data_IF_041183502933
#
_entry.id   IF_041183502933
#
_cell.length_a   1.000
_cell.length_b   1.000
_cell.length_c   1.000
_cell.angle_alpha   90.00
_cell.angle_beta   90.00
_cell.angle_gamma   90.00
#
_symmetry.space_group_name_H-M   'P 1'
#
loop_
_entity.id
_entity.type
_entity.pdbx_description
1 polymer ?
#
# COMPACT_ATOMS: atom_id res chain seq x y z
N UNK A 1 9.86 19.47 -21.82
CA UNK A 1 11.02 19.81 -20.82
C UNK A 1 11.94 18.88 -21.17
N UNK A 2 13.07 19.61 -21.90
CA UNK A 2 14.33 19.12 -22.87
C UNK A 2 15.25 19.14 -21.34
N UNK A 3 15.93 17.81 -21.30
CA UNK A 3 16.94 17.60 -19.89
C UNK A 3 18.07 18.31 -20.18
N UNK A 4 18.16 19.09 -21.05
CA UNK A 4 19.40 20.21 -20.87
C UNK A 4 18.94 21.31 -19.94
N UNK A 5 17.63 21.35 -19.30
CA UNK A 5 17.81 22.44 -18.50
C UNK A 5 17.41 22.05 -16.76
N UNK A 6 17.48 20.69 -16.58
CA UNK A 6 17.01 19.87 -15.68
C UNK A 6 18.78 20.00 -14.61
N UNK A 7 18.84 20.59 -13.61
CA UNK A 7 19.73 20.48 -12.63
C UNK A 7 20.17 19.06 -12.21
N UNK A 8 21.32 19.11 -11.92
CA UNK A 8 21.30 17.53 -10.97
C UNK A 8 21.09 17.23 -9.53
N UNK A 9 20.32 18.47 -9.34
CA UNK A 9 19.57 18.65 -7.53
C UNK A 9 18.02 18.38 -8.61
N UNK A 10 17.55 18.52 -9.51
CA UNK A 10 16.42 18.51 -9.76
C UNK A 10 16.14 16.84 -10.34
N UNK A 11 17.56 16.19 -10.88
CA UNK A 11 17.25 14.94 -11.15
C UNK A 11 17.32 13.82 -10.19
N UNK A 12 18.27 14.19 -9.03
CA UNK A 12 17.62 13.56 -7.60
C UNK A 12 16.43 13.68 -7.06
N UNK A 13 15.60 15.14 -7.34
CA UNK A 13 14.68 14.86 -6.29
C UNK A 13 13.41 13.91 -7.60
N UNK A 14 13.59 13.78 -9.05
CA UNK A 14 12.71 13.35 -9.73
C UNK A 14 13.04 11.33 -8.96
N UNK A 15 13.97 11.04 -9.58
CA UNK A 15 14.42 9.64 -9.24
C UNK A 15 14.15 9.52 -7.70
N UNK A 16 14.36 10.10 -6.58
CA UNK A 16 13.76 9.92 -5.03
C UNK A 16 12.23 9.58 -5.12
N UNK A 17 11.52 10.63 -5.86
CA UNK A 17 10.33 10.89 -6.24
C UNK A 17 9.58 9.58 -6.53
N UNK A 18 10.45 9.47 -7.21
CA UNK A 18 9.55 7.90 -8.20
C UNK A 18 9.60 6.65 -7.02
N UNK A 19 10.82 6.52 -6.24
CA UNK A 19 10.41 5.52 -4.92
C UNK A 19 9.75 6.18 -4.22
N UNK A 20 8.80 7.02 -3.86
CA UNK A 20 7.95 7.40 -2.88
C UNK A 20 6.39 7.67 -3.65
N UNK A 21 6.20 7.71 -4.44
CA UNK A 21 5.07 7.25 -5.09
C UNK A 21 4.88 6.29 -6.16
N UNK A 22 5.14 4.95 -6.33
CA UNK A 22 5.26 3.97 -7.30
C UNK A 22 3.96 3.32 -6.41
N UNK A 23 3.17 3.41 -7.76
CA UNK A 23 1.70 3.38 -8.16
C UNK A 23 1.41 1.80 -7.53
N UNK A 24 2.30 0.79 -7.58
CA UNK A 24 2.41 -0.53 -6.83
C UNK A 24 2.78 -0.79 -5.13
N UNK A 25 2.97 0.45 -4.48
CA UNK A 25 2.81 0.64 -3.08
C UNK A 25 2.43 1.63 -2.43
N UNK A 26 0.77 0.76 -2.45
CA UNK A 26 -0.31 1.58 -2.56
C UNK A 26 -0.36 2.19 -0.53
N UNK A 27 0.40 2.02 0.09
CA UNK A 27 0.88 2.18 1.35
C UNK A 27 2.35 2.89 1.59
N UNK A 28 3.07 2.97 0.88
CA UNK A 28 4.35 3.06 1.13
C UNK A 28 5.29 2.43 2.57
N UNK A 29 4.58 1.40 2.57
CA UNK A 29 5.41 0.37 3.91
C UNK A 29 6.25 -0.58 3.35
N UNK A 30 7.23 0.40 4.13
CA UNK A 30 8.95 -1.36 4.00
C UNK A 30 8.40 -2.37 4.40
N UNK A 31 8.96 -3.37 4.02
CA UNK A 31 8.75 -4.90 3.35
C UNK A 31 9.10 -4.91 5.06
N UNK A 32 10.22 -4.80 5.46
CA UNK A 32 10.31 -4.42 7.02
C UNK A 32 9.01 -3.90 8.40
N UNK A 33 8.13 -2.78 7.81
CA UNK A 33 6.99 -2.46 8.76
C UNK A 33 5.83 -3.13 8.19
N UNK A 34 6.00 -3.84 6.90
CA UNK A 34 4.92 -4.79 6.55
C UNK A 34 5.25 -6.23 7.88
N UNK A 35 6.38 -6.65 7.84
CA UNK A 35 6.26 -7.85 8.83
C UNK A 35 6.20 -7.15 10.11
N UNK A 36 6.78 -6.15 10.79
CA UNK A 36 6.26 -5.79 11.92
C UNK A 36 5.54 -5.63 12.57
N UNK A 37 4.17 -4.76 11.76
CA UNK A 37 2.58 -4.58 11.84
C UNK A 37 1.97 -6.27 11.36
N UNK A 38 2.61 -7.02 10.81
CA UNK A 38 1.23 -8.06 10.34
C UNK A 38 1.97 -9.47 11.22
N UNK A 39 0.70 -10.01 11.53
CA UNK A 39 0.96 -11.22 12.41
C UNK A 39 1.64 -11.30 13.66
N UNK A 40 1.69 -10.70 14.21
CA UNK A 40 2.67 -10.55 15.66
C UNK A 40 1.56 -11.33 16.62
N UNK A 41 1.78 -12.54 16.82
CA UNK A 41 1.56 -13.28 18.10
C UNK A 41 0.66 -12.19 19.17
N UNK A 42 -0.59 -12.19 19.13
CA UNK A 42 -1.19 -11.29 20.38
C UNK A 42 -2.23 -12.48 21.31
N UNK A 43 -2.61 -12.79 22.24
CA UNK A 43 -2.84 -13.75 22.71
C UNK A 43 -4.82 -13.54 22.24
N UNK A 44 -5.32 -12.06 22.19
CA UNK A 44 -6.57 -11.44 21.60
C UNK A 44 -6.57 -11.56 20.55
N UNK A 45 -4.82 -11.13 20.06
CA UNK A 45 -5.10 -10.66 18.77
C UNK A 45 -5.39 -11.67 17.01
N UNK A 46 -5.36 -13.15 17.89
CA UNK A 46 -5.64 -13.93 16.57
C UNK A 46 -7.16 -14.15 16.20
N UNK A 47 -8.23 -13.37 17.70
CA UNK A 47 -9.27 -13.58 17.34
C UNK A 47 -9.75 -12.07 16.59
N UNK A 48 -9.12 -10.95 16.98
CA UNK A 48 -9.46 -9.56 16.24
C UNK A 48 -8.83 -9.87 14.55
N UNK A 49 -7.73 -10.42 14.79
CA UNK A 49 -7.37 -11.05 12.84
C UNK A 49 -8.43 -11.64 12.00
N UNK A 50 -8.95 -12.88 12.50
CA UNK A 50 -10.09 -13.33 11.90
C UNK A 50 -11.69 -12.54 11.88
N UNK A 51 -11.61 -11.87 13.00
CA UNK A 51 -12.67 -10.98 12.68
C UNK A 51 -12.55 -9.94 12.06
N UNK A 52 -11.65 -9.05 11.28
CA UNK A 52 -11.05 -8.11 10.90
C UNK A 52 -11.01 -9.18 9.23
N UNK A 53 -9.95 -9.83 9.18
CA UNK A 53 -10.01 -11.02 7.29
C UNK A 53 -11.52 -11.13 7.15
N UNK A 54 -13.09 -10.98 8.15
CA UNK A 54 -13.99 -11.60 7.41
C UNK A 54 -14.61 -10.57 7.28
N UNK A 55 -14.63 -9.44 7.82
CA UNK A 55 -15.52 -7.91 7.51
C UNK A 55 -14.49 -7.47 6.20
N UNK A 56 -13.24 -7.50 5.62
CA UNK A 56 -12.65 -6.75 4.50
C UNK A 56 -13.12 -8.04 3.24
N UNK A 57 -13.11 -8.96 3.71
CA UNK A 57 -13.60 -10.22 2.61
C UNK A 57 -14.45 -9.93 2.26
N UNK A 58 -15.87 -9.61 3.06
CA UNK A 58 -16.60 -9.30 2.97
C UNK A 58 -17.33 -8.12 2.27
N UNK A 59 -16.43 -7.32 2.74
CA UNK A 59 -16.63 -5.56 1.99
C UNK A 59 -16.02 -5.86 0.58
N UNK A 60 -14.98 -6.60 0.38
CA UNK A 60 -14.39 -6.92 -1.09
C UNK A 60 -15.29 -7.52 -1.88
N UNK A 61 -16.10 -8.62 -1.36
CA UNK A 61 -17.22 -8.96 -1.99
C UNK A 61 -18.60 -7.84 -2.79
N UNK A 62 -18.72 -7.37 -1.63
CA UNK A 62 -19.87 -5.98 -2.29
C UNK A 62 -19.11 -4.57 -3.46
N UNK A 63 -18.08 -4.80 -3.08
CA UNK A 63 -17.18 -4.15 -3.87
C UNK A 63 -16.86 -4.44 -5.37
N UNK A 64 -17.04 -5.97 -5.78
CA UNK A 64 -16.76 -6.53 -6.52
C UNK A 64 -18.10 -6.78 -7.03
N UNK A 65 -19.52 -6.44 -7.03
CA UNK A 65 -20.73 -7.29 -7.05
C UNK A 65 -20.69 -5.56 -7.51
N UNK A 66 -20.83 -4.26 -6.88
CA UNK A 66 -21.26 -2.91 -7.46
C UNK A 66 -20.71 -2.62 -8.78
N UNK A 67 -19.31 -3.10 -8.89
CA UNK A 67 -18.53 -3.06 -9.95
C UNK A 67 -18.68 -3.63 -11.45
N UNK A 68 -19.73 -4.96 -10.99
CA UNK A 68 -19.83 -5.93 -11.93
C UNK A 68 -21.51 -5.45 -12.43
N UNK A 69 -22.16 -4.54 -11.87
CA UNK A 69 -23.51 -3.62 -12.07
C UNK A 69 -23.21 -2.65 -12.63
N UNK A 70 -22.00 -1.89 -12.51
CA UNK A 70 -21.68 -0.62 -13.63
C UNK A 70 -21.53 -0.85 -15.33
#
# INVERSE_FOLDING_TARGET
>A
MSEAYVDEYEHFNYDYDKHIFTSHGGKQRSKREAVAHTNHFDPSGHSRKLLTKLMNTEHNKRQTTSKSKA
#
